data_IF_012023695256
#
_entry.id   IF_012023695256
#
_cell.length_a   1.000
_cell.length_b   1.000
_cell.length_c   1.000
_cell.angle_alpha   90.00
_cell.angle_beta   90.00
_cell.angle_gamma   90.00
#
_symmetry.space_group_name_H-M   'P 1'
#
loop_
_entity.id
_entity.type
_entity.pdbx_description
1 polymer ?
#
# COMPACT_ATOMS: atom_id res chain seq x y z
N UNK A 1 5.77 -20.95 23.30
CA UNK A 1 5.70 -20.52 21.59
C UNK A 1 5.23 -18.80 22.02
N UNK A 2 6.06 -18.17 21.72
CA UNK A 2 6.00 -16.90 21.41
C UNK A 2 5.56 -15.95 19.94
N UNK A 3 3.77 -16.06 19.93
CA UNK A 3 3.40 -15.62 18.62
C UNK A 3 3.68 -14.43 18.38
N UNK A 4 4.75 -13.94 17.79
CA UNK A 4 5.04 -12.51 17.23
C UNK A 4 3.90 -12.85 16.14
N UNK A 5 2.67 -12.64 15.67
CA UNK A 5 1.98 -12.76 14.62
C UNK A 5 2.59 -11.54 13.02
N UNK A 6 3.53 -12.21 12.27
CA UNK A 6 3.78 -11.69 11.20
C UNK A 6 3.41 -10.28 11.01
N UNK A 7 3.71 -8.87 11.03
CA UNK A 7 2.70 -7.77 10.68
C UNK A 7 1.62 -7.96 9.93
N UNK A 8 0.57 -7.93 10.23
CA UNK A 8 -0.90 -7.82 9.33
C UNK A 8 -0.76 -6.24 8.62
N UNK A 9 -1.00 -6.41 7.08
CA UNK A 9 -1.48 -5.33 6.29
C UNK A 9 -2.76 -5.17 6.72
N UNK A 10 -3.05 -3.83 6.67
CA UNK A 10 -4.37 -3.16 7.44
C UNK A 10 -4.88 -2.33 6.67
N UNK A 11 -5.99 -1.96 6.78
CA UNK A 11 -6.69 -0.52 5.99
C UNK A 11 -6.15 0.26 7.05
N UNK A 12 -5.99 0.10 8.06
CA UNK A 12 -5.56 1.66 9.11
C UNK A 12 -3.70 1.54 8.82
N UNK A 13 -3.39 0.38 8.35
CA UNK A 13 -1.52 0.38 7.88
C UNK A 13 -1.74 1.07 5.95
N UNK A 14 -2.96 0.92 5.40
CA UNK A 14 -2.47 1.69 4.30
C UNK A 14 -1.09 2.36 4.00
N UNK A 15 -0.86 3.69 5.03
CA UNK A 15 0.92 3.70 4.29
C UNK A 15 2.00 2.54 4.47
N UNK A 16 1.84 1.83 5.30
CA UNK A 16 3.10 0.48 5.48
C UNK A 16 2.96 -0.44 4.04
N UNK A 17 1.53 -0.82 3.57
CA UNK A 17 1.35 -1.38 2.68
C UNK A 17 1.67 -0.13 1.01
N UNK A 18 1.55 0.84 1.16
CA UNK A 18 1.88 1.35 0.63
C UNK A 18 3.33 1.51 0.10
N UNK A 19 4.11 1.85 1.61
CA UNK A 19 5.83 1.47 1.44
C UNK A 19 6.57 0.29 0.82
N UNK A 20 5.72 -0.89 1.32
CA UNK A 20 5.88 -1.91 0.53
C UNK A 20 6.00 -2.14 -0.93
N UNK A 21 4.57 -1.69 -1.10
CA UNK A 21 3.77 -1.29 -3.19
C UNK A 21 5.19 -0.72 -3.59
N UNK A 22 5.26 0.60 -3.22
CA UNK A 22 5.95 1.48 -4.07
C UNK A 22 7.34 1.16 -4.62
N UNK A 23 7.72 -0.04 -3.42
CA UNK A 23 9.47 -0.72 -4.09
C UNK A 23 9.01 -1.84 -4.51
N UNK A 24 7.84 -2.74 -5.13
CA UNK A 24 7.75 -3.58 -5.95
C UNK A 24 7.64 -3.41 -7.42
N UNK A 25 8.04 -4.66 -8.29
CA UNK A 25 7.94 -3.90 -9.94
C UNK A 25 6.23 -4.48 -10.19
N UNK A 26 5.74 -5.02 -9.12
CA UNK A 26 4.25 -5.70 -9.35
C UNK A 26 3.42 -4.43 -8.41
N UNK A 27 3.87 -3.22 -7.70
CA UNK A 27 3.06 -2.57 -6.58
C UNK A 27 1.93 -1.60 -7.19
N UNK A 28 2.07 -1.25 -8.62
CA UNK A 28 1.21 -0.30 -8.76
C UNK A 28 -0.24 -0.95 -9.10
N UNK A 29 -0.47 -2.26 -10.17
CA UNK A 29 -0.98 -3.57 -9.77
C UNK A 29 -2.26 -4.24 -8.64
N UNK A 30 -0.92 -4.13 -7.54
CA UNK A 30 -1.58 -4.43 -6.22
C UNK A 30 -2.48 -3.75 -5.91
N UNK A 31 -1.89 -2.32 -5.68
CA UNK A 31 -2.71 -1.18 -5.77
C UNK A 31 -3.89 -0.90 -6.35
N UNK A 32 -3.93 -1.12 -7.97
CA UNK A 32 -5.07 -1.27 -8.53
C UNK A 32 -6.46 -2.06 -8.03
N UNK A 33 -5.67 -3.67 -8.32
CA UNK A 33 -6.43 -4.44 -7.99
C UNK A 33 -7.09 -4.39 -6.41
N UNK A 34 -6.31 -3.91 -5.11
CA UNK A 34 -6.99 -3.64 -3.85
C UNK A 34 -7.70 -2.43 -3.76
N UNK A 35 -7.76 -1.25 -4.64
CA UNK A 35 -8.83 -0.29 -4.89
C UNK A 35 -10.01 -0.81 -5.56
N UNK A 36 -9.81 -1.57 -6.66
CA UNK A 36 -11.20 -2.58 -7.46
C UNK A 36 -11.81 -3.05 -5.81
N UNK A 37 -11.22 -4.33 -4.95
CA UNK A 37 -11.78 -4.62 -4.31
C UNK A 37 -12.46 -3.52 -2.64
N UNK A 38 -11.36 -2.46 -2.78
CA UNK A 38 -12.13 -1.29 -1.59
C UNK A 38 -13.66 -1.15 -2.16
N UNK A 39 -14.01 -0.92 -4.13
CA UNK A 39 -15.17 0.05 -4.31
C UNK A 39 -16.29 -1.50 -4.84
N UNK A 40 -16.04 -2.25 -4.58
CA UNK A 40 -16.76 -3.66 -5.48
C UNK A 40 -18.20 -3.61 -4.62
N UNK A 41 -19.23 -3.29 -5.27
CA UNK A 41 -20.54 -3.43 -4.20
C UNK A 41 -21.18 -5.38 -4.83
N UNK A 42 -22.33 -5.48 -4.08
CA UNK A 42 -22.68 -6.68 -4.28
C UNK A 42 -22.56 -7.53 -5.37
N UNK A 43 -22.97 -6.92 -6.93
CA UNK A 43 -23.08 -6.96 -8.15
C UNK A 43 -21.55 -7.56 -8.46
N UNK A 44 -20.70 -6.48 -8.25
CA UNK A 44 -19.31 -7.08 -8.28
C UNK A 44 -18.68 -7.95 -8.00
N UNK A 45 -19.26 -8.93 -6.64
CA UNK A 45 -18.86 -10.04 -6.20
C UNK A 45 -19.15 -10.97 -6.54
N UNK A 46 -20.74 -11.11 -6.99
CA UNK A 46 -21.33 -12.07 -8.18
C UNK A 46 -20.87 -12.45 -9.61
N UNK A 47 -19.93 -11.01 -10.55
CA UNK A 47 -19.11 -11.08 -11.54
C UNK A 47 -17.41 -11.57 -10.92
N UNK A 48 -17.13 -11.73 -10.18
CA UNK A 48 -15.84 -12.01 -9.53
C UNK A 48 -15.95 -13.18 -9.11
N UNK A 49 -17.46 -13.70 -8.45
CA UNK A 49 -17.31 -15.57 -8.20
C UNK A 49 -17.43 -15.78 -9.03
N UNK A 50 -18.13 -15.71 -10.36
CA UNK A 50 -18.83 -16.27 -11.37
C UNK A 50 -17.32 -16.67 -12.52
N UNK A 51 -16.12 -15.98 -12.02
CA UNK A 51 -14.96 -16.18 -12.77
C UNK A 51 -14.18 -16.72 -12.25
N UNK A 52 -14.18 -17.45 -10.68
CA UNK A 52 -13.70 -17.63 -9.83
C UNK A 52 -13.09 -19.50 -10.71
N UNK A 53 -11.63 -19.42 -10.39
CA UNK A 53 -10.91 -20.57 -11.42
C UNK A 53 -11.31 -22.45 -10.66
N UNK A 54 -11.75 -22.28 -9.68
CA UNK A 54 -12.42 -23.27 -8.60
C UNK A 54 -11.26 -23.90 -7.72
N UNK A 55 -11.29 -24.50 -7.05
CA UNK A 55 -10.71 -24.53 -5.74
C UNK A 55 -9.65 -26.03 -5.86
N UNK A 56 -9.43 -26.48 -7.17
CA UNK A 56 -8.80 -27.49 -7.81
C UNK A 56 -7.14 -26.40 -8.23
N UNK A 57 -7.37 -25.81 -9.06
CA UNK A 57 -6.52 -25.05 -9.78
C UNK A 57 -5.63 -23.93 -8.23
N UNK A 58 -6.85 -22.98 -8.09
CA UNK A 58 -5.94 -21.95 -6.77
C UNK A 58 -5.43 -22.76 -5.98
N UNK A 59 -5.60 -24.22 -5.06
CA UNK A 59 -4.84 -25.22 -4.38
C UNK A 59 -3.27 -25.68 -5.13
N UNK A 60 -3.26 -26.03 -6.61
CA UNK A 60 -1.75 -25.53 -7.45
C UNK A 60 -1.37 -24.82 -7.66
N UNK A 61 -1.93 -23.32 -7.28
CA UNK A 61 -1.28 -22.25 -7.28
C UNK A 61 -0.37 -21.68 -6.09
N UNK A 62 -1.57 -21.97 -4.96
CA UNK A 62 -1.09 -22.11 -3.68
C UNK A 62 0.22 -22.91 -3.16
N UNK A 63 0.42 -24.10 -3.73
CA UNK A 63 1.68 -25.22 -3.57
C UNK A 63 2.88 -24.65 -4.16
N UNK A 64 2.63 -24.19 -5.50
CA UNK A 64 3.90 -23.49 -6.21
C UNK A 64 4.19 -22.30 -5.47
N UNK A 65 3.88 -21.50 -4.36
CA UNK A 65 4.34 -20.47 -4.02
C UNK A 65 4.26 -20.44 -2.86
N UNK A 66 4.23 -21.60 -1.50
CA UNK A 66 4.26 -21.50 -0.38
C UNK A 66 6.12 -21.02 -0.50
N UNK A 67 5.91 -20.03 0.64
CA UNK A 67 7.50 -19.45 0.97
C UNK A 67 7.95 -20.30 1.78
N UNK A 68 9.10 -20.74 1.16
CA UNK A 68 10.22 -21.35 1.56
C UNK A 68 10.42 -21.17 3.43
N UNK A 69 10.38 -20.79 4.46
CA UNK A 69 10.11 -20.64 5.58
C UNK A 69 11.41 -19.51 5.82
N UNK A 70 11.62 -18.41 6.18
CA UNK A 70 12.67 -17.74 6.11
C UNK A 70 12.85 -15.92 6.53
N UNK A 71 11.74 -15.49 6.84
CA UNK A 71 10.46 -14.34 7.44
C UNK A 71 11.07 -14.19 8.39
N UNK A 72 12.65 -12.83 8.82
CA UNK A 72 12.91 -12.86 9.92
C UNK A 72 11.78 -11.43 10.31
N UNK A 73 11.07 -11.22 11.38
CA UNK A 73 10.28 -10.65 12.33
C UNK A 73 9.77 -9.67 11.78
N UNK A 74 8.57 -8.84 11.43
CA UNK A 74 8.56 -7.28 11.16
C UNK A 74 8.77 -6.29 11.82
N UNK A 75 8.44 -7.25 13.17
CA UNK A 75 9.02 -6.18 14.37
C UNK A 75 10.68 -5.85 14.63
N UNK A 76 11.52 -6.60 14.07
CA UNK A 76 13.05 -6.75 13.98
C UNK A 76 12.83 -5.89 12.25
N UNK A 77 12.44 -5.80 10.95
CA UNK A 77 12.43 -4.84 10.35
C UNK A 77 11.86 -3.55 10.47
N UNK A 78 10.96 -3.03 11.49
CA UNK A 78 10.50 -2.08 12.32
C UNK A 78 11.45 -1.43 13.07
N UNK A 79 11.81 -1.82 14.01
CA UNK A 79 13.09 -1.66 14.98
C UNK A 79 14.21 -1.22 13.57
N UNK A 80 14.49 -1.94 12.96
CA UNK A 80 15.85 -2.14 12.14
C UNK A 80 15.17 -0.85 11.24
N UNK A 81 14.37 -0.60 10.93
CA UNK A 81 13.56 0.30 9.79
C UNK A 81 13.82 2.28 10.73
N UNK A 82 13.27 2.20 11.62
CA UNK A 82 13.53 3.46 12.75
C UNK A 82 15.11 3.64 13.43
N UNK A 83 15.50 2.49 13.39
CA UNK A 83 16.78 2.24 14.31
C UNK A 83 18.14 2.90 12.90
N UNK A 84 17.53 2.17 11.53
CA UNK A 84 18.07 2.24 10.05
C UNK A 84 18.11 3.81 10.23
N UNK A 85 17.06 4.49 10.03
CA UNK A 85 16.77 6.07 9.94
C UNK A 85 17.51 6.80 10.07
N UNK A 86 17.64 6.22 11.75
CA UNK A 86 18.83 7.08 12.69
C UNK A 86 20.23 6.47 12.45
N UNK A 87 20.50 5.44 11.80
CA UNK A 87 21.87 5.04 11.81
C UNK A 87 22.63 4.97 10.17
N UNK A 88 21.37 5.21 9.35
CA UNK A 88 22.06 5.76 8.21
C UNK A 88 21.78 7.06 7.55
N UNK A 89 22.40 7.85 9.13
CA UNK A 89 23.01 9.09 9.20
C UNK A 89 24.34 8.80 9.25
N UNK A 90 24.57 7.79 9.50
CA UNK A 90 25.91 7.36 9.62
C UNK A 90 26.79 6.87 8.06
N UNK A 91 26.19 6.41 7.18
CA UNK A 91 26.57 6.15 5.57
C UNK A 91 26.96 4.56 5.56
N UNK A 92 25.72 3.66 6.45
CA UNK A 92 25.85 2.29 6.48
C UNK A 92 25.18 1.48 5.14
N UNK A 93 25.34 1.40 3.78
CA UNK A 93 25.49 0.74 2.69
C UNK A 93 24.80 -0.24 3.02
N UNK A 94 25.09 -1.22 3.79
CA UNK A 94 24.34 -2.45 4.43
C UNK A 94 23.33 -2.57 4.42
N UNK A 95 22.90 -1.79 5.58
CA UNK A 95 21.53 -1.57 6.20
C UNK A 95 20.25 -0.91 4.89
N UNK A 96 20.88 -0.47 3.99
CA UNK A 96 20.40 0.54 3.40
C UNK A 96 19.38 -0.29 2.20
N UNK A 97 20.40 -0.98 1.70
CA UNK A 97 20.04 -2.71 0.82
C UNK A 97 19.56 -3.56 1.25
N UNK A 98 19.36 -3.50 2.93
CA UNK A 98 18.26 -4.41 3.23
C UNK A 98 17.02 -4.18 3.59
N UNK A 99 16.89 -2.51 3.42
CA UNK A 99 15.54 -1.87 3.07
C UNK A 99 15.17 -1.92 2.43
N UNK A 100 15.94 -1.77 0.95
CA UNK A 100 15.60 -1.64 -0.53
C UNK A 100 14.71 -3.05 -0.71
N UNK A 101 15.19 -4.53 -0.04
CA UNK A 101 14.83 -6.09 -0.14
C UNK A 101 13.85 -6.44 0.62
N UNK A 102 13.45 -6.42 1.97
CA UNK A 102 12.55 -6.43 3.47
C UNK A 102 11.62 -5.75 3.33
N UNK A 103 10.18 -6.34 2.64
CA UNK A 103 8.75 -5.84 3.13
C UNK A 103 8.61 -6.23 4.35
N UNK A 104 7.48 -5.48 4.80
CA UNK A 104 6.81 -5.44 6.02
C UNK A 104 5.85 -6.17 6.10
N UNK A 105 5.05 -7.00 5.19
CA UNK A 105 4.27 -7.71 5.16
C UNK A 105 4.48 -8.85 4.14
N UNK A 106 3.87 -10.19 3.74
CA UNK A 106 3.98 -10.90 2.69
C UNK A 106 2.13 -11.03 2.14
N UNK A 107 2.54 -12.29 1.47
CA UNK A 107 1.09 -12.65 0.22
C UNK A 107 0.13 -13.07 1.06
N UNK A 108 0.49 -13.59 2.06
CA UNK A 108 -0.72 -14.04 3.38
C UNK A 108 -1.12 -12.62 4.33
N UNK A 109 -0.23 -11.99 4.39
CA UNK A 109 -1.11 -10.74 5.07
C UNK A 109 -1.94 -9.84 3.86
N UNK A 110 -1.40 -9.93 2.40
CA UNK A 110 -2.32 -9.31 1.85
C UNK A 110 -3.45 -10.13 1.48
N UNK A 111 -3.58 -10.78 1.49
CA UNK A 111 -4.89 -11.79 1.30
C UNK A 111 -5.39 -11.70 2.40
N UNK A 112 -5.07 -11.55 3.88
CA UNK A 112 -5.96 -11.70 4.81
C UNK A 112 -6.58 -9.89 5.07
N UNK A 113 -5.53 -9.37 4.90
CA UNK A 113 -6.10 -7.79 4.67
C UNK A 113 -7.25 -7.46 3.50
N UNK A 114 -7.15 -8.33 2.26
CA UNK A 114 -8.59 -8.43 1.70
C UNK A 114 -9.60 -8.65 1.76
N UNK A 115 -9.51 -9.88 2.49
CA UNK A 115 -10.66 -10.76 3.01
C UNK A 115 -10.99 -10.22 4.09
N UNK A 116 -10.32 -9.46 5.26
CA UNK A 116 -10.70 -9.23 6.28
C UNK A 116 -11.15 -7.89 7.01
N UNK A 117 -10.19 -6.87 6.29
CA UNK A 117 -10.54 -5.59 6.60
C UNK A 117 -10.90 -4.93 5.24
N UNK A 118 -11.08 -5.37 3.35
CA UNK A 118 -11.59 -4.69 2.86
C UNK A 118 -12.94 -4.86 2.38
N UNK A 119 -12.99 -6.42 2.53
CA UNK A 119 -14.53 -7.41 2.78
C UNK A 119 -15.05 -7.58 3.79
N UNK A 120 -14.82 -6.62 5.00
CA UNK A 120 -15.40 -7.18 6.22
C UNK A 120 -16.26 -7.16 6.34
N UNK A 121 -17.23 -6.36 5.31
CA UNK A 121 -18.91 -6.02 5.28
C UNK A 121 -19.29 -7.73 4.85
N UNK A 122 -18.91 -8.28 4.16
CA UNK A 122 -19.15 -9.69 3.59
C UNK A 122 -19.09 -11.01 4.62
N UNK A 123 -18.84 -10.41 5.94
CA UNK A 123 -18.44 -11.46 7.21
C UNK A 123 -20.07 -11.69 7.64
N UNK A 124 -20.70 -13.27 8.22
CA UNK A 124 -21.53 -12.88 8.50
C UNK A 124 -21.27 -13.77 9.98
N UNK A 125 -22.16 -12.72 10.77
CA UNK A 125 -21.81 -13.49 12.34
C UNK A 125 -22.62 -14.02 12.98
N UNK A 126 -22.50 -15.08 13.99
CA UNK A 126 -23.64 -16.18 14.24
C UNK A 126 -22.72 -16.38 15.69
N UNK A 127 -22.86 -15.51 16.75
CA UNK A 127 -22.70 -16.00 18.65
C UNK A 127 -20.73 -16.27 18.08
N UNK A 128 -20.27 -17.26 18.45
CA UNK A 128 -18.71 -17.39 18.43
C UNK A 128 -18.26 -17.48 17.00
N UNK A 129 -18.98 -17.63 16.10
CA UNK A 129 -18.76 -18.84 15.07
C UNK A 129 -19.04 -16.88 13.56
N UNK A 130 -17.95 -16.77 12.54
CA UNK A 130 -17.69 -15.96 11.79
C UNK A 130 -17.20 -16.66 10.60
N UNK A 131 -18.28 -16.04 9.31
CA UNK A 131 -17.95 -17.02 8.03
C UNK A 131 -18.52 -15.73 6.94
N UNK A 132 -17.48 -15.87 6.46
CA UNK A 132 -17.62 -15.05 5.05
C UNK A 132 -18.72 -15.43 3.88
N UNK A 133 -19.66 -14.79 3.32
CA UNK A 133 -20.42 -15.24 2.38
C UNK A 133 -19.81 -16.01 1.25
N UNK A 134 -20.30 -17.13 1.10
CA UNK A 134 -19.97 -17.60 0.29
C UNK A 134 -19.68 -17.61 -1.13
N UNK A 135 -20.56 -16.65 -1.75
CA UNK A 135 -20.03 -15.81 -3.08
C UNK A 135 -19.05 -14.52 -3.28
N UNK A 136 -19.05 -13.68 -1.50
CA UNK A 136 -18.23 -13.18 -1.48
C UNK A 136 -16.67 -13.57 -1.20
N UNK A 137 -16.76 -14.99 -0.96
CA UNK A 137 -15.51 -15.99 -0.28
C UNK A 137 -15.09 -16.29 -2.11
N UNK A 138 -15.48 -16.40 -2.89
CA UNK A 138 -15.42 -16.61 -4.40
C UNK A 138 -14.52 -15.76 -4.78
N UNK A 139 -15.64 -15.05 -4.61
CA UNK A 139 -15.05 -13.37 -5.04
C UNK A 139 -13.55 -12.47 -4.53
N UNK A 140 -13.25 -12.98 -3.36
CA UNK A 140 -12.00 -12.69 -2.70
C UNK A 140 -10.88 -13.54 -2.82
N UNK A 141 -10.97 -14.66 -3.51
CA UNK A 141 -10.23 -15.56 -3.86
C UNK A 141 -9.37 -15.03 -5.03
N UNK A 142 -10.93 -14.63 -6.14
CA UNK A 142 -10.47 -13.99 -7.53
C UNK A 142 -9.28 -12.37 -7.25
N UNK A 143 -9.74 -11.64 -6.26
CA UNK A 143 -9.10 -10.77 -5.89
C UNK A 143 -7.72 -10.98 -5.35
N UNK A 144 -7.63 -11.39 -4.25
CA UNK A 144 -6.09 -12.39 -3.74
C UNK A 144 -5.52 -13.07 -4.46
N UNK A 145 -5.80 -13.62 -5.24
CA UNK A 145 -5.34 -14.19 -6.34
C UNK A 145 -4.13 -13.24 -7.55
N UNK A 146 -5.01 -12.68 -7.81
CA UNK A 146 -4.67 -11.19 -8.60
C UNK A 146 -3.80 -10.45 -7.98
N UNK A 147 -3.84 -9.92 -6.63
CA UNK A 147 -3.42 -9.59 -6.47
C UNK A 147 -1.59 -10.04 -5.79
N UNK A 148 -1.75 -11.15 -5.46
CA UNK A 148 -0.64 -11.70 -5.08
C UNK A 148 0.21 -12.37 -6.25
N UNK A 149 -0.16 -12.23 -7.27
CA UNK A 149 0.23 -13.03 -8.77
C UNK A 149 1.09 -11.12 -9.19
N UNK A 150 0.80 -10.00 -8.39
CA UNK A 150 1.30 -8.86 -8.78
C UNK A 150 2.49 -8.73 -7.93
N UNK A 151 2.27 -9.01 -6.54
CA UNK A 151 3.16 -9.26 -5.22
C UNK A 151 4.18 -9.69 -5.52
N UNK A 152 4.06 -10.90 -5.96
CA UNK A 152 5.09 -11.60 -6.10
C UNK A 152 6.20 -11.84 -7.86
N UNK A 153 5.38 -10.92 -8.71
CA UNK A 153 5.92 -10.86 -9.88
C UNK A 153 7.09 -11.26 -10.65
N UNK A 154 7.96 -10.86 -9.74
CA UNK A 154 9.36 -11.06 -9.72
C UNK A 154 9.72 -12.84 -9.39
N UNK A 155 8.86 -14.04 -8.64
CA UNK A 155 9.17 -14.88 -8.14
C UNK A 155 8.04 -15.70 -8.88
N UNK A 156 7.17 -15.44 -9.44
CA UNK A 156 6.21 -16.53 -10.53
C UNK A 156 6.91 -16.59 -11.70
N UNK A 157 6.61 -17.30 -12.21
CA UNK A 157 7.05 -17.78 -13.62
C UNK A 157 5.63 -17.49 -14.46
N UNK A 158 6.09 -16.45 -15.96
CA UNK A 158 5.11 -15.79 -16.55
C UNK A 158 3.96 -16.23 -16.70
N UNK A 159 3.56 -17.42 -17.03
CA UNK A 159 2.47 -18.23 -17.00
C UNK A 159 1.50 -18.51 -16.03
N UNK A 160 2.40 -19.07 -14.92
CA UNK A 160 1.09 -18.90 -13.35
C UNK A 160 0.82 -17.46 -13.29
N UNK A 161 1.68 -16.38 -13.11
CA UNK A 161 1.17 -14.98 -13.30
C UNK A 161 0.04 -14.57 -14.57
N UNK A 162 0.08 -15.18 -14.92
CA UNK A 162 -1.24 -14.55 -16.31
C UNK A 162 -2.23 -15.77 -15.54
N UNK A 163 -1.83 -16.92 -15.81
CA UNK A 163 -3.04 -17.72 -14.88
C UNK A 163 -3.59 -17.61 -13.73
N UNK A 164 -3.00 -16.49 -12.72
CA UNK A 164 -3.78 -15.99 -11.27
C UNK A 164 -4.20 -14.54 -11.40
N UNK A 165 -4.00 -14.29 -12.74
CA UNK A 165 -4.68 -12.79 -12.74
C UNK A 165 -5.97 -12.62 -14.19
N UNK A 166 -5.73 -14.19 -14.41
CA UNK A 166 -6.75 -14.28 -15.67
C UNK A 166 -8.20 -14.09 -15.08
N UNK A 167 -8.72 -14.68 -13.83
CA UNK A 167 -10.26 -14.69 -13.51
C UNK A 167 -10.68 -12.97 -13.44
N UNK A 168 -9.83 -12.41 -12.57
CA UNK A 168 -9.94 -10.91 -12.18
C UNK A 168 -9.94 -9.93 -13.59
N UNK A 169 -8.84 -10.31 -14.61
CA UNK A 169 -9.25 -9.64 -15.77
C UNK A 169 -10.65 -10.13 -16.76
N UNK A 170 -11.14 -11.11 -16.45
CA UNK A 170 -12.35 -11.78 -17.08
C UNK A 170 -13.72 -11.17 -16.74
N UNK A 171 -13.73 -10.69 -15.21
CA UNK A 171 -14.62 -10.09 -14.60
C UNK A 171 -15.23 -9.04 -14.91
N UNK A 172 -13.72 -8.34 -16.25
CA UNK A 172 -14.10 -7.03 -16.66
C UNK A 172 -14.87 -5.78 -15.61
N UNK A 173 -14.23 -6.00 -14.25
CA UNK A 173 -14.06 -4.82 -13.43
C UNK A 173 -13.25 -3.55 -14.15
N UNK A 174 -13.93 -2.60 -14.25
CA UNK A 174 -13.31 -1.13 -14.46
C UNK A 174 -12.10 -0.89 -13.50
N UNK A 175 -11.04 -0.77 -13.70
CA UNK A 175 -9.74 0.05 -12.51
C UNK A 175 -9.83 1.47 -12.24
N UNK A 176 -9.96 1.43 -10.98
CA UNK A 176 -9.99 2.84 -10.80
C UNK A 176 -9.35 3.82 -11.01
N UNK A 177 -9.68 5.14 -11.61
CA UNK A 177 -8.71 6.42 -12.19
C UNK A 177 -7.79 6.46 -10.83
N UNK A 178 -7.12 7.44 -10.82
CA UNK A 178 -6.09 7.91 -9.33
C UNK A 178 -7.00 8.63 -8.98
N UNK A 179 -8.73 9.17 -9.53
CA UNK A 179 -9.05 9.84 -8.41
C UNK A 179 -9.08 9.20 -7.15
N UNK A 180 -9.41 10.21 -6.21
CA UNK A 180 -10.52 9.95 -4.86
C UNK A 180 -11.39 10.52 -4.66
N UNK A 181 -11.71 11.37 -5.19
CA UNK A 181 -13.23 11.98 -5.37
C UNK A 181 -12.84 13.46 -4.54
N UNK A 182 -11.60 13.65 -3.77
CA UNK A 182 -11.10 15.14 -2.91
C UNK A 182 -10.19 15.60 -4.01
N UNK A 183 -10.95 16.65 -4.52
CA UNK A 183 -10.24 17.67 -5.38
C UNK A 183 -9.25 18.31 -5.06
N UNK A 184 -8.81 18.59 -4.30
CA UNK A 184 -7.37 19.13 -3.96
C UNK A 184 -6.40 18.21 -3.83
N UNK A 185 -6.52 16.80 -3.23
CA UNK A 185 -5.66 15.29 -3.39
C UNK A 185 -5.48 14.80 -4.40
N UNK A 186 -6.33 15.14 -5.54
CA UNK A 186 -6.75 14.74 -7.05
C UNK A 186 -5.82 15.33 -8.00
N UNK A 187 -6.12 16.64 -7.57
CA UNK A 187 -4.98 17.45 -8.60
C UNK A 187 -3.08 16.96 -7.89
N UNK A 188 -3.33 16.93 -6.22
CA UNK A 188 -1.38 16.68 -6.26
C UNK A 188 -1.48 15.27 -6.61
N UNK A 189 -2.24 14.45 -6.72
CA UNK A 189 -2.06 12.73 -7.00
C UNK A 189 -1.37 13.18 -8.53
N UNK A 190 -2.02 14.04 -9.53
CA UNK A 190 -1.91 13.91 -10.77
C UNK A 190 -1.06 14.87 -11.28
N UNK A 191 -0.56 15.95 -10.41
CA UNK A 191 0.87 16.50 -10.44
C UNK A 191 2.02 15.59 -10.02
N UNK A 192 2.07 14.87 -8.86
CA UNK A 192 2.43 13.67 -8.53
C UNK A 192 3.22 13.04 -9.72
N UNK A 193 1.86 12.61 -10.14
CA UNK A 193 2.03 10.96 -11.22
C UNK A 193 2.68 11.92 -12.65
N UNK A 194 2.58 13.33 -13.37
CA UNK A 194 3.13 14.22 -13.96
C UNK A 194 4.93 14.62 -13.68
N UNK A 195 5.88 13.98 -13.10
CA UNK A 195 6.28 14.63 -12.60
C UNK A 195 7.46 14.47 -13.68
N UNK A 196 8.14 15.43 -14.14
CA UNK A 196 9.45 15.17 -15.09
C UNK A 196 10.92 14.85 -14.31
N UNK A 197 11.92 15.06 -15.13
CA UNK A 197 13.26 14.60 -14.50
C UNK A 197 13.71 15.92 -13.27
N UNK A 198 13.36 17.09 -14.02
CA UNK A 198 13.57 18.00 -12.74
C UNK A 198 12.96 18.07 -11.24
N UNK A 199 11.20 17.57 -11.21
CA UNK A 199 10.62 17.52 -10.13
C UNK A 199 10.98 16.34 -9.19
N UNK A 200 11.40 15.31 -9.74
CA UNK A 200 11.75 13.97 -9.40
C UNK A 200 13.62 14.50 -8.80
N UNK A 201 14.59 15.27 -9.12
CA UNK A 201 15.69 15.54 -8.88
C UNK A 201 14.98 16.77 -7.44
N UNK A 202 13.87 17.33 -7.39
CA UNK A 202 13.78 18.48 -6.45
C UNK A 202 12.91 17.43 -5.40
N UNK A 203 12.75 16.56 -6.02
CA UNK A 203 11.86 15.34 -4.37
C UNK A 203 13.02 15.19 -3.84
N UNK A 204 13.86 14.13 -4.54
CA UNK A 204 15.19 13.55 -3.79
C UNK A 204 16.43 14.50 -3.13
N UNK A 205 16.50 16.00 -3.41
CA UNK A 205 16.80 17.14 -2.86
C UNK A 205 16.32 17.43 -1.70
N UNK A 206 14.83 17.55 -1.99
CA UNK A 206 14.00 18.05 -0.41
C UNK A 206 14.28 17.25 0.94
N UNK A 207 14.20 15.59 0.56
CA UNK A 207 13.99 14.79 1.41
C UNK A 207 15.34 14.63 1.80
N UNK A 208 16.69 14.79 1.00
CA UNK A 208 17.93 14.42 1.76
C UNK A 208 18.04 15.58 2.82
N UNK A 209 17.49 16.76 2.26
CA UNK A 209 17.76 17.82 3.47
C UNK A 209 16.68 17.68 4.44
N UNK A 210 15.76 17.06 4.08
CA UNK A 210 14.77 17.02 5.57
C UNK A 210 15.03 15.82 6.11
N UNK A 211 15.91 14.97 6.47
CA UNK A 211 15.90 13.77 6.77
C UNK A 211 16.64 14.06 8.34
N UNK A 212 17.35 14.95 8.84
CA UNK A 212 17.83 15.41 10.05
C UNK A 212 16.29 15.54 10.89
N UNK A 213 14.66 15.62 10.29
CA UNK A 213 13.56 16.25 10.82
C UNK A 213 12.94 15.35 10.68
N UNK A 214 13.24 14.05 10.83
CA UNK A 214 12.96 12.50 10.47
C UNK A 214 11.65 12.30 11.78
N UNK A 215 12.39 12.68 12.75
CA UNK A 215 12.05 12.16 14.14
C UNK A 215 10.30 12.79 14.61
N UNK A 216 10.45 13.99 13.95
CA UNK A 216 8.62 14.70 13.77
C UNK A 216 7.61 14.43 12.99
N UNK A 217 8.10 13.39 12.00
CA UNK A 217 7.61 12.96 11.48
C UNK A 217 6.71 11.52 11.20
N UNK A 218 6.91 10.56 12.53
CA UNK A 218 6.36 9.76 13.02
C UNK A 218 5.19 10.01 13.49
N UNK A 219 5.11 11.04 14.83
CA UNK A 219 4.18 11.27 15.63
C UNK A 219 3.36 12.30 14.53
N UNK A 220 3.35 13.03 13.85
CA UNK A 220 2.65 13.58 12.99
C UNK A 220 1.70 12.57 11.89
N UNK A 221 2.33 11.43 11.77
CA UNK A 221 1.56 10.40 10.92
C UNK A 221 0.87 9.74 11.67
N UNK A 222 0.80 9.43 13.33
CA UNK A 222 0.41 8.74 14.21
C UNK A 222 -1.24 10.18 14.48
N UNK A 223 -0.94 11.10 14.14
CA UNK A 223 -1.91 12.22 14.47
C UNK A 223 -2.97 12.17 13.20
N UNK A 224 -2.39 12.33 11.99
CA UNK A 224 -3.66 11.96 11.13
C UNK A 224 -4.42 10.61 11.16
N UNK A 225 -3.35 9.77 11.03
CA UNK A 225 -4.18 8.63 11.36
C UNK A 225 -5.24 8.27 12.09
N UNK A 226 -4.84 8.89 13.57
CA UNK A 226 -6.05 9.04 14.80
C UNK A 226 -7.03 9.68 14.29
N UNK A 227 -6.54 10.58 12.99
CA UNK A 227 -7.72 11.87 13.08
C UNK A 227 -8.53 11.24 11.69
N UNK A 228 -8.26 10.18 10.75
CA UNK A 228 -8.82 9.17 10.23
C UNK A 228 -9.40 8.26 10.78
N UNK A 229 -8.68 7.88 11.74
CA UNK A 229 -9.74 6.59 12.57
C UNK A 229 -10.83 6.74 13.30
N UNK A 230 -10.92 8.29 14.11
CA UNK A 230 -12.00 8.59 14.84
C UNK A 230 -12.97 9.30 13.68
N UNK A 231 -13.04 9.82 12.56
CA UNK A 231 -13.67 9.74 11.56
C UNK A 231 -13.93 9.23 10.74
N UNK A 232 -13.69 7.59 10.68
CA UNK A 232 -14.19 6.77 10.26
C UNK A 232 -13.94 6.81 8.41
N UNK A 233 -12.90 7.80 8.35
CA UNK A 233 -12.19 7.99 7.04
C UNK A 233 -11.13 7.10 6.51
N UNK A 234 -10.96 6.09 7.18
CA UNK A 234 -9.90 5.04 7.01
C UNK A 234 -10.04 4.51 6.05
N UNK A 235 -11.03 3.36 5.10
CA UNK A 235 -11.37 3.12 3.80
C UNK A 235 -10.67 4.28 2.75
N UNK A 236 -11.55 5.47 2.67
CA UNK A 236 -10.64 6.02 1.78
C UNK A 236 -9.81 6.52 1.80
N UNK A 237 -9.05 6.75 2.97
CA UNK A 237 -7.22 6.98 3.22
C UNK A 237 -6.19 5.83 2.47
N UNK A 238 -6.94 4.42 2.71
CA UNK A 238 -6.03 3.39 2.23
C UNK A 238 -6.61 3.64 0.76
N UNK A 239 -7.93 3.69 -0.06
CA UNK A 239 -7.59 4.23 -1.18
C UNK A 239 -6.58 5.11 -1.82
N UNK A 240 -6.59 6.16 -1.11
CA UNK A 240 -5.79 7.28 -1.15
C UNK A 240 -4.26 7.06 -1.27
N UNK A 241 -3.72 6.38 -0.34
CA UNK A 241 -2.20 6.05 -0.11
C UNK A 241 -2.10 4.97 -1.44
N UNK A 242 -3.20 3.77 -1.95
CA UNK A 242 -3.04 2.84 -3.48
C UNK A 242 -2.71 3.69 -4.17
N UNK A 243 -4.01 4.76 -5.11
CA UNK A 243 -3.63 6.07 -5.61
C UNK A 243 -2.35 6.53 -5.69
N UNK A 244 -1.72 7.06 -4.76
CA UNK A 244 -0.63 7.18 -4.40
C UNK A 244 0.69 7.03 -4.51
N UNK A 245 0.40 5.16 -4.32
CA UNK A 245 1.50 4.38 -5.19
C UNK A 245 1.51 4.52 -6.69
N UNK A 246 0.33 4.15 -7.53
CA UNK A 246 0.06 4.54 -8.75
C UNK A 246 0.78 5.60 -9.18
N UNK A 247 0.24 7.10 -8.64
CA UNK A 247 1.09 8.20 -8.92
C UNK A 247 2.48 7.89 -8.76
N UNK A 248 2.93 7.48 -8.06
CA UNK A 248 4.13 7.21 -7.71
C UNK A 248 5.14 6.44 -9.11
N UNK A 249 4.19 5.45 -9.42
CA UNK A 249 4.65 4.94 -10.60
C UNK A 249 4.69 5.91 -11.59
N UNK A 250 3.58 6.00 -12.00
CA UNK A 250 3.63 6.96 -13.21
C UNK A 250 4.58 8.36 -13.20
N UNK A 251 4.62 9.01 -12.66
CA UNK A 251 6.11 9.60 -11.92
C UNK A 251 7.25 9.12 -12.32
N UNK A 252 7.64 8.00 -12.18
CA UNK A 252 8.79 7.87 -12.80
C UNK A 252 9.47 7.73 -12.22
N UNK A 253 9.31 7.60 -10.68
CA UNK A 253 9.97 7.04 -9.45
C UNK A 253 10.11 5.56 -9.03
N UNK A 254 11.01 5.29 -8.45
CA UNK A 254 11.94 3.90 -8.23
C UNK A 254 11.19 3.01 -7.12
N UNK A 255 11.69 2.05 -6.74
CA UNK A 255 11.86 1.90 -5.56
C UNK A 255 13.12 2.01 -4.34
N UNK A 256 14.01 2.28 -5.19
CA UNK A 256 15.12 3.23 -4.45
C UNK A 256 14.31 4.84 -4.05
N UNK A 257 14.02 5.36 -4.28
CA UNK A 257 13.42 6.59 -4.36
C UNK A 257 12.57 6.31 -3.05
N UNK A 258 11.55 5.30 -3.21
CA UNK A 258 10.69 4.78 -1.93
C UNK A 258 11.61 4.69 -1.03
N UNK A 259 12.63 4.04 -0.97
CA UNK A 259 13.55 3.46 0.23
C UNK A 259 13.89 4.69 0.77
N UNK A 260 14.58 5.16 -0.31
CA UNK A 260 15.33 6.55 0.42
C UNK A 260 14.88 7.77 0.93
N UNK A 261 13.17 7.73 1.11
CA UNK A 261 12.17 8.66 1.69
C UNK A 261 11.37 9.38 1.09
N UNK A 262 11.68 9.50 -0.27
CA UNK A 262 10.47 10.09 -0.84
C UNK A 262 8.96 9.57 -0.83
N UNK A 263 9.07 7.97 -0.80
CA UNK A 263 7.92 7.38 -0.40
C UNK A 263 6.97 8.02 1.06
N UNK A 264 8.08 7.89 1.93
CA UNK A 264 7.25 8.65 3.14
C UNK A 264 6.99 10.38 3.16
N UNK A 265 7.85 11.14 2.58
CA UNK A 265 7.07 12.37 2.42
C UNK A 265 5.92 12.51 1.42
N UNK A 266 5.85 11.62 0.69
CA UNK A 266 4.86 11.45 -0.32
C UNK A 266 3.46 11.21 0.37
N UNK A 267 3.71 9.65 0.74
CA UNK A 267 2.91 9.63 1.86
C UNK A 267 2.22 9.93 3.37
N UNK A 268 2.89 10.65 3.40
CA UNK A 268 2.62 11.74 4.69
C UNK A 268 2.15 13.30 3.98
N UNK A 269 2.05 13.66 2.53
CA UNK A 269 0.94 14.76 2.27
C UNK A 269 -0.20 14.23 1.54
N UNK A 270 -0.29 12.80 1.48
CA UNK A 270 -1.92 12.27 1.14
C UNK A 270 -2.58 12.18 2.28
N UNK A 271 -1.82 11.60 3.27
CA UNK A 271 -2.47 11.76 4.79
C UNK A 271 -2.79 12.67 5.12
N UNK A 272 -1.92 13.96 5.11
CA UNK A 272 -2.22 15.42 5.67
C UNK A 272 -3.78 15.77 4.98
N UNK A 273 -3.73 15.39 3.66
CA UNK A 273 -5.13 16.42 2.59
C UNK A 273 -5.94 15.27 2.62
N UNK A 274 -6.38 14.48 3.14
CA UNK A 274 -7.62 14.21 4.19
C UNK A 274 -7.72 14.55 4.90
N UNK A 275 -7.26 15.03 6.06
CA UNK A 275 -7.53 15.62 7.28
C UNK A 275 -6.94 16.75 8.11
N UNK A 276 -7.25 17.18 6.23
CA UNK A 276 -6.39 18.65 6.67
C UNK A 276 -7.27 19.77 7.63
N UNK A 277 -8.92 19.50 7.95
CA UNK A 277 -10.06 19.98 8.28
C UNK A 277 -9.43 19.30 10.00
N UNK A 278 -8.94 18.78 10.12
CA UNK A 278 -8.45 18.13 11.74
C UNK A 278 -6.99 18.26 12.14
N UNK A 279 -6.37 18.31 11.63
CA UNK A 279 -4.64 17.95 11.83
C UNK A 279 -4.25 19.44 12.34
N UNK A 280 -3.38 19.35 13.74
CA UNK A 280 -2.66 20.31 14.12
C UNK A 280 -1.80 21.19 13.40
N UNK A 281 -1.99 22.56 13.16
CA UNK A 281 -0.86 23.07 11.87
C UNK A 281 0.09 22.69 12.11
N UNK A 282 0.81 22.55 13.36
CA UNK A 282 2.13 21.81 13.19
C UNK A 282 2.39 20.41 12.56
N UNK A 283 1.49 19.60 12.64
CA UNK A 283 1.66 18.31 12.32
C UNK A 283 1.35 18.59 10.55
N UNK A 284 0.53 19.34 10.38
CA UNK A 284 0.24 19.48 8.70
C UNK A 284 1.65 20.20 8.24
N UNK A 285 1.96 21.09 8.83
CA UNK A 285 3.12 21.78 8.24
C UNK A 285 4.68 20.52 8.22
N UNK A 286 4.81 19.32 8.79
CA UNK A 286 5.36 18.45 8.77
C UNK A 286 5.12 17.52 7.94
N UNK A 287 4.13 17.25 7.41
CA UNK A 287 3.67 16.28 6.30
C UNK A 287 3.51 17.25 5.12
N UNK A 288 3.46 18.20 5.41
CA UNK A 288 3.24 19.18 3.72
C UNK A 288 5.08 19.37 3.42
N UNK A 289 5.74 19.64 4.03
CA UNK A 289 6.59 20.42 4.26
C UNK A 289 7.81 20.03 2.80
N UNK A 290 7.57 18.82 2.18
CA UNK A 290 8.56 18.77 0.97
C UNK A 290 7.63 18.83 -0.02
N UNK A 291 6.15 18.84 0.02
CA UNK A 291 5.51 18.71 -0.73
C UNK A 291 5.32 20.45 -1.65
N UNK A 292 5.42 21.37 -0.20
CA UNK A 292 5.60 22.16 -0.45
C UNK A 292 6.78 23.28 -0.88
N UNK A 293 8.14 22.43 -0.17
CA UNK A 293 9.44 22.73 -1.15
C UNK A 293 9.26 22.12 -2.53
N UNK A 294 8.94 21.42 -3.08
CA UNK A 294 8.94 21.19 -4.31
C UNK A 294 8.09 22.04 -5.31
N UNK A 295 6.80 22.29 -4.89
CA UNK A 295 5.91 22.54 -5.74
C UNK A 295 5.38 24.16 -5.51
N UNK A 296 6.14 25.03 -4.34
CA UNK A 296 5.66 26.25 -4.25
C UNK A 296 6.82 27.09 -5.03
N UNK A 297 7.02 27.95 -5.09
CA UNK A 297 7.78 28.70 -6.11
C UNK A 297 8.27 29.54 -4.79
N UNK A 298 10.02 29.06 -4.38
CA UNK A 298 10.79 30.60 -4.09
C UNK A 298 10.52 31.93 -4.31
N UNK A 299 10.06 32.53 -3.28
CA UNK A 299 9.75 33.99 -3.79
C UNK A 299 11.57 34.84 -3.68
#
# INVERSE_FOLDING_TARGET
>A
MDGSEPMAYSVVGGPALGFDLARLPGGAQVAGVVRVALAVGPEDLDRLAACHPGAGAREEWRRTHVPTTGTESAATTLRLAGAALEEAAAGETALLRRLESSLLGDAHALDRMIRRDVLDWTWLHGGAVAAQDPVASLAADVLADAATSAYLRDRLAPDLRRAMAAPFVRAGLALPELETGLPELDRRLAGFAASDDDARRAWRRVVDEVRGHTAEWAPAMHQATWALSVTERLRAACDAQLAAVIAFVDGGFTGRDAAYGVWNAWSGTVQASLVTDLLPEHDADVLLRAWRAVHTPAD
#
